data_IF_738961714199
#
_entry.id   IF_738961714199
#
_cell.length_a   1.000
_cell.length_b   1.000
_cell.length_c   1.000
_cell.angle_alpha   90.00
_cell.angle_beta   90.00
_cell.angle_gamma   90.00
#
_symmetry.space_group_name_H-M   'P 1'
#
loop_
_entity.id
_entity.type
_entity.pdbx_description
1 polymer ?
#
# COMPACT_ATOMS: atom_id res chain seq x y z
N UNK A 1 25.84 -4.54 0.32
CA UNK A 1 24.77 -4.88 -0.64
C UNK A 1 23.78 -5.17 -0.11
N UNK A 2 21.94 -4.88 0.44
CA UNK A 2 21.13 -5.81 0.79
C UNK A 2 20.33 -6.01 -0.63
N UNK A 3 20.18 -7.26 -0.55
CA UNK A 3 19.45 -7.97 -1.85
C UNK A 3 18.43 -7.25 -2.10
N UNK A 4 17.82 -7.76 -3.45
CA UNK A 4 16.46 -6.72 -3.87
C UNK A 4 15.17 -7.85 -3.74
N UNK A 5 14.55 -7.57 -2.50
CA UNK A 5 13.69 -7.92 -1.51
C UNK A 5 12.31 -8.55 -2.45
N UNK A 6 12.12 -9.44 -3.26
CA UNK A 6 10.60 -9.42 -3.86
C UNK A 6 10.08 -9.52 -2.83
N UNK A 7 8.64 -9.10 -3.02
CA UNK A 7 7.10 -9.10 -2.22
C UNK A 7 7.16 -11.32 -1.56
N UNK A 8 7.11 -11.29 -0.58
CA UNK A 8 6.67 -12.52 -0.26
C UNK A 8 5.61 -12.54 0.56
N UNK A 9 4.66 -14.34 0.76
CA UNK A 9 3.77 -14.08 2.10
C UNK A 9 4.27 -14.43 2.89
N UNK A 10 4.88 -14.00 3.96
CA UNK A 10 5.37 -14.71 4.94
C UNK A 10 3.79 -14.55 6.18
N UNK A 11 3.81 -15.57 6.89
CA UNK A 11 3.18 -15.03 7.88
C UNK A 11 3.93 -14.79 9.44
N UNK A 12 5.14 -14.80 9.69
CA UNK A 12 5.50 -15.06 10.50
C UNK A 12 5.87 -13.15 10.60
N UNK A 13 5.73 -12.86 11.87
CA UNK A 13 6.57 -11.66 12.54
C UNK A 13 8.05 -11.06 12.70
N UNK A 14 8.71 -12.55 13.09
CA UNK A 14 10.31 -12.42 12.95
C UNK A 14 11.22 -13.05 12.02
N UNK A 15 11.93 -12.75 11.62
CA UNK A 15 12.42 -13.71 10.23
C UNK A 15 14.01 -14.11 10.90
N UNK A 16 14.03 -15.44 10.27
CA UNK A 16 14.89 -16.38 10.96
C UNK A 16 16.19 -16.12 10.05
N UNK A 17 16.30 -15.55 8.94
CA UNK A 17 16.92 -15.37 8.06
C UNK A 17 17.36 -13.58 8.07
N UNK A 18 18.32 -13.17 7.21
CA UNK A 18 17.75 -11.71 6.58
C UNK A 18 17.28 -11.47 5.35
N UNK A 19 16.98 -12.37 4.50
CA UNK A 19 16.12 -12.07 3.81
C UNK A 19 14.59 -12.06 4.02
N UNK A 20 14.43 -12.91 5.30
CA UNK A 20 13.04 -12.67 5.97
C UNK A 20 12.66 -11.55 7.01
N UNK A 21 13.89 -11.24 7.27
CA UNK A 21 13.68 -9.72 8.40
C UNK A 21 13.68 -8.57 7.46
N UNK A 22 14.36 -8.66 6.09
CA UNK A 22 14.00 -7.73 5.25
C UNK A 22 12.54 -7.68 4.49
N UNK A 23 12.09 -8.75 4.45
CA UNK A 23 10.66 -8.97 3.90
C UNK A 23 9.87 -8.52 5.17
N UNK A 24 9.67 -8.77 6.06
CA UNK A 24 9.26 -8.57 7.11
C UNK A 24 8.71 -7.14 7.58
N UNK A 25 10.34 -6.61 7.58
CA UNK A 25 10.48 -5.32 8.11
C UNK A 25 10.11 -4.18 6.85
N UNK A 26 10.22 -4.10 5.57
CA UNK A 26 9.53 -4.30 4.17
C UNK A 26 8.06 -3.58 4.77
N UNK A 27 7.51 -4.82 4.88
CA UNK A 27 5.72 -4.67 5.01
C UNK A 27 5.44 -4.43 6.23
N UNK A 28 5.69 -4.89 7.64
CA UNK A 28 5.22 -4.14 8.27
C UNK A 28 5.60 -2.20 8.43
N UNK A 29 7.10 -2.06 8.10
CA UNK A 29 7.55 -0.73 8.25
C UNK A 29 6.30 0.04 7.17
N UNK A 30 6.23 -0.70 6.04
CA UNK A 30 5.20 0.43 4.78
C UNK A 30 3.65 0.43 5.70
N UNK A 31 3.04 -0.54 6.11
CA UNK A 31 1.91 -0.74 7.00
C UNK A 31 1.43 0.38 7.82
N UNK A 32 2.84 0.21 8.83
CA UNK A 32 2.76 1.56 9.74
C UNK A 32 2.78 2.94 9.11
N UNK A 33 3.69 3.41 8.44
CA UNK A 33 4.24 4.63 7.79
C UNK A 33 2.31 4.77 6.92
N UNK A 34 1.75 4.44 6.52
CA UNK A 34 0.37 4.14 5.65
C UNK A 34 -0.23 4.47 6.97
N UNK A 35 -0.67 3.71 8.00
CA UNK A 35 -1.79 3.72 8.76
C UNK A 35 -1.26 4.75 9.57
N UNK A 36 -0.11 5.78 9.90
CA UNK A 36 0.19 6.41 10.58
C UNK A 36 -0.34 7.59 9.79
N UNK A 37 -0.38 7.86 8.64
CA UNK A 37 -0.72 9.19 7.77
C UNK A 37 -2.20 9.19 7.73
N UNK A 38 -3.17 7.58 7.25
CA UNK A 38 -4.42 8.04 7.03
C UNK A 38 -4.79 8.14 8.57
N UNK A 39 -4.77 7.71 9.56
CA UNK A 39 -5.14 8.24 10.96
C UNK A 39 -5.05 9.29 11.45
N UNK A 40 -3.80 10.30 11.02
CA UNK A 40 -3.57 11.74 10.75
C UNK A 40 -4.47 12.11 10.06
N UNK A 41 -5.24 12.17 8.73
CA UNK A 41 -5.54 12.73 7.67
C UNK A 41 -7.05 12.47 8.73
N UNK A 42 -7.69 11.35 8.90
CA UNK A 42 -9.27 11.14 9.31
C UNK A 42 -9.20 11.99 10.47
N UNK A 43 -8.47 12.47 11.65
CA UNK A 43 -8.31 13.13 12.96
C UNK A 43 -8.23 14.67 11.88
N UNK A 44 -7.77 15.21 11.27
CA UNK A 44 -7.31 16.39 10.51
C UNK A 44 -9.12 16.78 9.87
N UNK A 45 -9.33 15.51 8.70
CA UNK A 45 -10.67 16.29 8.33
C UNK A 45 -11.80 15.62 8.96
N UNK A 46 -11.54 15.48 10.53
CA UNK A 46 -12.77 15.09 10.79
C UNK A 46 -13.85 14.44 11.10
N UNK A 47 -13.40 12.82 10.02
CA UNK A 47 -14.32 11.71 9.74
C UNK A 47 -13.94 10.63 10.18
N UNK A 48 -15.08 10.11 10.20
CA UNK A 48 -15.18 8.49 11.15
C UNK A 48 -14.38 7.64 10.15
N UNK A 49 -14.49 7.88 8.57
CA UNK A 49 -14.20 7.14 7.26
C UNK A 49 -13.75 7.71 6.66
N UNK A 50 -13.09 7.68 5.94
CA UNK A 50 -11.87 7.94 4.44
C UNK A 50 -11.51 6.88 3.92
N UNK A 51 -12.42 7.41 2.38
CA UNK A 51 -12.26 6.36 1.24
C UNK A 51 -10.68 6.29 1.10
N UNK A 52 -10.16 5.53 0.54
CA UNK A 52 -8.84 4.53 -0.18
C UNK A 52 -8.74 4.36 -0.85
N UNK A 53 -7.94 4.77 -1.81
CA UNK A 53 -8.12 3.66 -3.48
C UNK A 53 -6.30 3.73 -3.12
N UNK A 54 -5.35 2.85 -3.86
CA UNK A 54 -4.01 2.77 -3.95
C UNK A 54 -4.07 1.62 -5.64
N UNK A 55 -2.84 1.93 -6.15
CA UNK A 55 -2.14 1.79 -7.71
C UNK A 55 -0.85 1.36 -7.75
N UNK A 56 -0.35 0.75 -8.18
CA UNK A 56 1.24 0.29 -8.17
C UNK A 56 1.59 -1.16 -7.72
N UNK A 57 2.39 -1.78 -8.66
CA UNK A 57 2.38 -3.07 -8.40
C UNK A 57 2.57 -3.87 -7.37
N UNK A 58 2.70 -3.59 -5.93
CA UNK A 58 3.35 -3.53 -4.65
C UNK A 58 1.70 -3.37 -4.18
N UNK A 59 0.85 -2.88 -4.16
CA UNK A 59 -0.75 -2.03 -3.52
C UNK A 59 -0.91 -3.80 -3.03
N UNK A 60 -1.24 -4.57 -3.99
CA UNK A 60 -2.10 -5.91 -3.33
C UNK A 60 -1.44 -6.22 -2.77
N UNK A 61 0.00 -6.40 -2.45
CA UNK A 61 0.86 -7.39 -1.33
C UNK A 61 0.39 -6.35 -0.07
N UNK A 62 0.91 -5.61 0.02
CA UNK A 62 1.07 -4.30 0.87
C UNK A 62 -0.29 -4.77 1.56
N UNK A 63 -1.55 -4.57 0.97
CA UNK A 63 -3.12 -4.50 1.39
C UNK A 63 -3.74 -5.89 1.53
N UNK A 64 -3.12 -7.06 1.21
CA UNK A 64 -3.37 -8.01 1.47
C UNK A 64 -3.54 -8.38 2.89
N UNK A 65 -4.61 -9.28 3.59
CA UNK A 65 -4.71 -9.18 4.40
C UNK A 65 -4.72 -8.38 5.75
N UNK A 66 -5.35 -7.10 6.02
CA UNK A 66 -4.97 -5.98 6.42
C UNK A 66 -6.04 -5.43 6.84
N UNK A 67 -6.41 -4.70 7.76
CA UNK A 67 -7.61 -4.03 8.34
C UNK A 67 -8.19 -2.59 8.02
N UNK A 68 -6.95 -2.13 7.11
CA UNK A 68 -7.25 -0.89 6.42
C UNK A 68 -7.72 -1.24 4.94
N UNK A 69 -8.90 -1.11 5.10
CA UNK A 69 -10.04 -0.95 3.74
C UNK A 69 -9.31 -0.30 2.47
N UNK A 70 -8.93 -0.52 1.31
CA UNK A 70 -8.54 0.36 0.26
C UNK A 70 -8.66 -0.37 -1.39
N UNK A 71 -9.48 0.51 -1.84
CA UNK A 71 -9.71 -0.03 -3.03
C UNK A 71 -8.74 -0.15 -4.44
N UNK A 72 -8.29 -1.22 -4.56
CA UNK A 72 -7.13 -1.24 -5.36
C UNK A 72 -7.17 -1.26 -6.99
N UNK A 73 -6.57 -0.08 -7.38
CA UNK A 73 -6.83 -0.19 -8.84
C UNK A 73 -5.53 -0.19 -9.58
N UNK A 74 -5.03 -1.38 -10.42
CA UNK A 74 -3.97 -1.13 -11.27
C UNK A 74 -3.68 -0.82 -12.51
N UNK A 75 -4.85 0.22 -13.03
CA UNK A 75 -4.96 1.08 -13.99
C UNK A 75 -5.66 2.48 -14.03
N UNK A 76 -5.50 2.89 -12.29
CA UNK A 76 -5.98 3.77 -11.97
C UNK A 76 -5.41 5.35 -12.88
N UNK A 77 -4.03 5.25 -13.14
CA UNK A 77 -2.89 5.72 -13.82
C UNK A 77 -3.80 6.26 -15.59
N UNK A 78 -3.69 4.94 -15.78
CA UNK A 78 -4.60 5.05 -17.40
C UNK A 78 -6.02 5.42 -17.60
N UNK A 79 -6.78 5.64 -16.45
CA UNK A 79 -7.59 5.56 -16.69
C UNK A 79 -7.72 7.09 -16.49
N UNK A 80 -7.09 7.82 -15.38
CA UNK A 80 -7.03 9.33 -15.70
C UNK A 80 -6.57 9.56 -16.97
N UNK A 81 -5.59 9.24 -17.65
CA UNK A 81 -5.18 9.51 -18.88
C UNK A 81 -6.23 9.63 -19.80
N UNK A 82 -7.04 8.25 -19.83
CA UNK A 82 -7.82 8.92 -21.34
C UNK A 82 -8.78 9.42 -20.96
N UNK A 83 -9.56 9.59 -19.86
CA UNK A 83 -10.35 11.00 -18.95
C UNK A 83 -9.81 12.09 -19.13
N UNK A 84 -8.60 12.50 -19.49
CA UNK A 84 -7.96 13.86 -19.70
C UNK A 84 -7.98 13.34 -21.52
N UNK A 85 -7.91 12.83 -22.20
CA UNK A 85 -7.76 12.96 -23.31
C UNK A 85 -9.68 12.98 -23.67
N UNK A 86 -10.26 12.40 -23.34
CA UNK A 86 -11.58 12.87 -23.95
C UNK A 86 -11.97 14.21 -23.26
N UNK A 87 -11.90 14.48 -22.42
CA UNK A 87 -12.07 16.42 -22.16
C UNK A 87 -11.47 17.11 -22.67
N UNK A 88 -10.25 17.01 -23.74
CA UNK A 88 -9.18 17.80 -24.43
C UNK A 88 -9.87 17.43 -26.00
N UNK A 89 -10.11 16.13 -25.84
CA UNK A 89 -9.98 16.28 -27.97
C UNK A 89 -11.47 16.39 -28.48
#
# INVERSE_FOLDING_TARGET
LLPHVAPSKTKAVVGHNTRQAMQIGARLGYRGMVREILTSLKADFGVKKLPVCCTGGYAGWIFKDWDVEAAIDTKLTLKGLGLIGELNG
#
